data_IF_245087728916
#
_entry.id   IF_245087728916
#
_cell.length_a   1.000
_cell.length_b   1.000
_cell.length_c   1.000
_cell.angle_alpha   90.00
_cell.angle_beta   90.00
_cell.angle_gamma   90.00
#
_symmetry.space_group_name_H-M   'P 1'
#
loop_
_entity.id
_entity.type
_entity.pdbx_description
1 polymer ?
#
# COMPACT_ATOMS: atom_id res chain seq x y z
N UNK A 1 -20.27 -21.44 9.05
CA UNK A 1 -19.07 -21.06 9.82
C UNK A 1 -20.04 -20.04 10.83
N UNK A 2 -19.81 -20.27 12.08
CA UNK A 2 -20.45 -19.98 13.37
C UNK A 2 -19.83 -18.62 13.56
N UNK A 3 -21.17 -17.75 14.00
CA UNK A 3 -21.15 -16.33 14.82
C UNK A 3 -19.68 -16.45 15.52
N UNK A 4 -19.64 -17.68 16.17
CA UNK A 4 -18.16 -17.18 17.53
C UNK A 4 -16.64 -16.67 16.04
N UNK A 5 -17.00 -17.70 15.29
CA UNK A 5 -15.56 -17.10 14.28
C UNK A 5 -15.30 -15.83 13.61
N UNK A 6 -16.53 -15.12 13.65
CA UNK A 6 -16.69 -13.54 13.17
C UNK A 6 -16.49 -12.99 14.53
N UNK A 7 -17.14 -13.00 15.63
CA UNK A 7 -16.99 -12.55 17.00
C UNK A 7 -15.27 -12.68 17.44
N UNK A 8 -14.55 -13.40 17.59
CA UNK A 8 -13.40 -13.64 17.42
C UNK A 8 -12.51 -12.57 16.31
N UNK A 9 -12.77 -12.81 15.28
CA UNK A 9 -11.99 -11.72 14.02
C UNK A 9 -12.47 -10.24 14.08
N UNK A 10 -13.42 -9.97 15.10
CA UNK A 10 -13.97 -8.36 15.57
C UNK A 10 -13.04 -8.06 16.12
N UNK A 11 -12.94 -9.25 17.30
CA UNK A 11 -12.23 -9.07 18.51
C UNK A 11 -10.99 -8.70 18.36
N UNK A 12 -10.31 -9.54 17.94
CA UNK A 12 -8.66 -9.21 17.44
C UNK A 12 -8.35 -8.21 16.51
N UNK A 13 -9.41 -7.61 15.93
CA UNK A 13 -9.45 -6.54 14.18
C UNK A 13 -9.18 -5.30 15.85
N UNK A 14 -10.16 -5.08 16.47
CA UNK A 14 -10.18 -4.44 17.33
C UNK A 14 -8.76 -3.83 18.22
N UNK A 15 -8.42 -5.32 18.87
CA UNK A 15 -7.07 -5.14 19.86
C UNK A 15 -5.66 -4.94 18.92
N UNK A 16 -6.01 -5.16 17.43
CA UNK A 16 -4.80 -4.73 16.52
C UNK A 16 -4.62 -3.15 16.30
N UNK A 17 -5.51 -2.54 17.05
CA UNK A 17 -5.15 -0.53 17.66
C UNK A 17 -4.26 -0.70 18.29
N UNK A 18 -4.03 -1.39 19.53
CA UNK A 18 -3.13 -1.51 20.63
C UNK A 18 -1.35 -1.40 20.11
N UNK A 19 -1.87 -1.97 18.44
CA UNK A 19 -0.22 -2.31 17.36
C UNK A 19 0.54 -1.35 16.90
N UNK A 20 -0.76 0.00 17.24
CA UNK A 20 -0.15 0.91 16.29
C UNK A 20 1.15 2.07 17.40
N UNK A 21 1.62 2.28 16.82
CA UNK A 21 2.78 3.02 17.46
C UNK A 21 1.95 4.82 17.64
N UNK A 22 1.04 4.92 17.23
CA UNK A 22 -0.20 6.04 16.79
C UNK A 22 1.11 7.78 16.72
N UNK A 23 0.50 9.03 16.58
CA UNK A 23 0.63 9.95 16.20
C UNK A 23 2.08 10.45 17.29
N UNK A 24 1.90 10.53 18.50
CA UNK A 24 2.83 10.22 19.53
C UNK A 24 4.40 10.02 18.97
N UNK A 25 3.86 8.38 19.40
CA UNK A 25 5.30 7.52 19.00
C UNK A 25 5.90 7.78 17.47
N UNK A 26 5.30 8.64 16.61
CA UNK A 26 5.61 8.55 14.96
C UNK A 26 6.37 10.07 15.10
N UNK A 27 5.88 11.17 15.80
CA UNK A 27 7.10 11.82 16.41
C UNK A 27 7.74 12.28 17.12
N UNK A 28 7.87 11.08 18.14
CA UNK A 28 9.40 10.40 19.16
C UNK A 28 10.21 10.13 17.78
N UNK A 29 9.65 9.30 17.25
CA UNK A 29 10.43 8.99 15.84
C UNK A 29 11.51 9.56 15.38
N UNK A 30 10.25 10.65 14.82
CA UNK A 30 10.66 11.51 13.52
C UNK A 30 11.59 12.69 14.22
N UNK A 31 11.98 12.95 15.40
CA UNK A 31 12.68 13.81 16.27
C UNK A 31 13.94 13.12 16.69
N UNK A 32 14.29 11.87 16.77
CA UNK A 32 15.48 11.05 16.76
C UNK A 32 16.49 11.98 15.89
N UNK A 33 17.76 11.83 16.17
CA UNK A 33 18.82 12.71 15.84
C UNK A 33 19.62 11.45 14.73
N UNK A 34 19.64 10.15 15.15
CA UNK A 34 20.00 9.36 14.19
C UNK A 34 18.81 8.12 14.29
N UNK A 35 19.26 7.09 12.87
CA UNK A 35 18.57 5.73 12.89
C UNK A 35 18.76 5.24 14.34
N UNK A 36 20.18 5.00 14.70
CA UNK A 36 20.19 4.50 16.16
C UNK A 36 19.27 4.68 17.30
N UNK A 37 19.03 5.70 17.36
CA UNK A 37 18.11 6.36 18.67
C UNK A 37 16.49 6.24 18.13
N UNK A 38 15.97 6.03 16.98
CA UNK A 38 14.96 5.73 16.36
C UNK A 38 14.70 4.46 16.53
N UNK A 39 15.59 3.67 16.32
CA UNK A 39 15.59 2.28 16.18
C UNK A 39 15.54 1.78 17.89
N UNK A 40 16.05 2.22 18.68
CA UNK A 40 16.72 2.09 20.02
C UNK A 40 14.86 2.54 20.65
N UNK A 41 13.93 3.57 20.17
CA UNK A 41 13.03 3.81 20.67
C UNK A 41 11.81 1.97 20.26
N UNK A 42 12.11 2.11 18.73
CA UNK A 42 11.11 1.23 18.13
C UNK A 42 11.06 0.16 19.06
N UNK A 43 12.32 -0.04 19.39
CA UNK A 43 12.57 -1.65 20.48
C UNK A 43 11.84 -1.44 21.25
N UNK A 44 11.52 -0.41 22.29
CA UNK A 44 10.50 -0.81 23.30
C UNK A 44 8.98 -0.49 22.84
N UNK A 45 8.54 -0.57 22.06
CA UNK A 45 7.49 0.05 21.05
C UNK A 45 6.35 -1.79 20.40
N UNK A 46 5.45 -1.69 20.25
CA UNK A 46 4.68 -2.85 19.41
C UNK A 46 5.68 -3.58 18.05
N UNK A 47 6.62 -2.69 17.31
CA UNK A 47 7.55 -2.98 16.79
C UNK A 47 8.37 -3.85 17.18
N UNK A 48 9.02 -4.23 18.63
CA UNK A 48 10.16 -4.95 19.02
C UNK A 48 10.46 -5.93 18.09
N UNK A 49 9.57 -6.91 17.59
CA UNK A 49 9.48 -8.03 17.52
C UNK A 49 10.54 -8.88 16.13
N UNK A 50 10.60 -7.32 15.89
CA UNK A 50 10.56 -7.89 14.12
C UNK A 50 12.12 -6.62 14.10
N UNK A 51 12.47 -5.63 14.73
CA UNK A 51 13.59 -4.94 14.23
C UNK A 51 14.86 -5.69 15.09
N UNK A 52 16.04 -5.11 14.25
CA UNK A 52 17.24 -5.51 14.61
C UNK A 52 17.69 -4.22 14.83
N UNK A 53 18.31 -3.55 16.03
CA UNK A 53 18.75 -2.66 16.36
C UNK A 53 20.06 -2.12 16.38
N UNK A 54 20.65 -2.81 15.99
CA UNK A 54 22.37 -2.92 16.15
C UNK A 54 22.73 -3.35 14.08
N UNK A 55 23.27 -1.78 14.06
CA UNK A 55 24.18 -1.40 12.55
C UNK A 55 22.82 -1.89 11.29
N UNK A 56 21.59 -1.98 11.66
CA UNK A 56 20.25 -2.03 10.43
C UNK A 56 20.43 -0.59 9.97
N UNK A 57 20.37 -1.12 8.41
CA UNK A 57 20.16 -0.05 7.41
C UNK A 57 18.85 0.56 7.74
N UNK A 58 18.36 1.91 7.39
CA UNK A 58 16.99 2.30 6.67
C UNK A 58 15.86 1.20 6.12
N UNK A 59 16.22 1.42 5.00
CA UNK A 59 16.06 0.10 4.13
C UNK A 59 15.51 -1.49 5.04
N UNK A 60 16.12 -1.95 5.49
CA UNK A 60 16.46 -3.17 6.36
C UNK A 60 14.75 -2.72 7.74
N UNK A 61 15.39 -1.57 8.33
CA UNK A 61 14.19 -1.41 8.91
C UNK A 61 12.93 -0.76 8.94
N UNK A 62 12.80 -0.11 7.62
CA UNK A 62 11.89 0.60 7.03
C UNK A 62 11.14 -1.41 6.51
N UNK A 63 12.01 -2.17 5.81
CA UNK A 63 11.29 -3.36 5.65
C UNK A 63 11.01 -4.43 7.00
N UNK A 64 11.03 -4.23 8.24
CA UNK A 64 11.13 -4.76 9.37
C UNK A 64 9.36 -4.45 10.11
N UNK A 65 9.35 -3.13 9.86
CA UNK A 65 8.20 -2.43 9.62
C UNK A 65 7.42 -3.19 9.18
N UNK A 66 7.24 -3.06 7.68
CA UNK A 66 6.87 -3.58 6.74
C UNK A 66 6.35 -5.39 7.16
N UNK A 67 6.87 -5.84 7.17
CA UNK A 67 7.02 -7.17 7.61
C UNK A 67 5.88 -7.70 8.49
N UNK A 68 6.24 -6.94 9.98
CA UNK A 68 5.51 -6.58 10.78
C UNK A 68 4.07 -6.46 10.42
N UNK A 69 3.70 -5.30 9.29
CA UNK A 69 2.11 -5.14 9.26
C UNK A 69 2.01 -6.71 8.01
N UNK A 70 2.76 -7.32 7.64
CA UNK A 70 1.81 -8.02 6.38
C UNK A 70 1.63 -9.27 7.97
N UNK A 71 2.92 -9.64 8.63
CA UNK A 71 2.16 -10.87 9.94
C UNK A 71 0.75 -10.46 10.26
N UNK A 72 0.77 -9.40 10.71
CA UNK A 72 -0.63 -9.01 11.54
C UNK A 72 -1.65 -9.37 10.20
N UNK A 73 -1.59 -8.98 9.36
CA UNK A 73 -2.55 -9.17 8.39
C UNK A 73 -2.70 -10.55 8.13
N UNK A 74 -1.77 -11.06 7.81
CA UNK A 74 -2.19 -12.77 8.13
C UNK A 74 -2.70 -13.38 8.51
N UNK A 75 -2.16 -12.89 10.32
CA UNK A 75 -3.51 -13.77 11.68
C UNK A 75 -4.42 -13.26 11.33
N UNK A 76 -4.66 -11.75 11.22
CA UNK A 76 -6.27 -11.74 10.63
C UNK A 76 -6.95 -12.10 9.85
N UNK A 77 -6.27 -12.38 8.69
CA UNK A 77 -6.90 -13.00 7.77
C UNK A 77 -7.19 -14.42 8.23
N UNK A 78 -6.59 -15.26 9.02
CA UNK A 78 -6.69 -16.51 9.21
C UNK A 78 -7.63 -16.29 10.47
N UNK A 79 -8.29 -15.97 10.58
CA UNK A 79 -9.44 -15.43 11.79
C UNK A 79 -10.44 -15.32 11.01
N UNK A 80 -10.57 -14.73 9.57
CA UNK A 80 -11.61 -14.42 8.70
C UNK A 80 -12.43 -15.52 8.24
N UNK A 81 -13.87 -14.75 7.92
CA UNK A 81 -14.18 -16.02 6.91
C UNK A 81 -13.97 -16.34 5.79
N UNK A 82 -13.57 -16.90 4.57
CA UNK A 82 -13.52 -16.47 3.25
C UNK A 82 -13.89 -14.91 3.12
N UNK A 83 -15.00 -14.63 3.33
CA UNK A 83 -15.22 -12.79 2.74
C UNK A 83 -14.58 -11.83 3.44
N UNK A 84 -14.48 -12.22 4.26
CA UNK A 84 -13.32 -11.54 5.12
C UNK A 84 -11.58 -11.43 4.94
N UNK A 85 -11.59 -12.78 4.62
CA UNK A 85 -9.98 -12.89 4.39
C UNK A 85 -9.40 -12.40 2.99
N UNK A 86 -10.51 -12.39 2.07
CA UNK A 86 -10.89 -11.87 0.47
C UNK A 86 -10.65 -10.14 0.77
N UNK A 87 -11.16 -9.48 1.27
CA UNK A 87 -11.01 -8.23 2.07
C UNK A 87 -9.71 -8.37 2.40
N UNK A 88 -9.17 -8.88 3.40
CA UNK A 88 -8.10 -8.43 3.91
C UNK A 88 -6.85 -9.06 3.39
N UNK A 89 -7.12 -9.85 1.68
CA UNK A 89 -6.35 -10.35 0.67
C UNK A 89 -6.05 -8.59 -0.36
N UNK A 90 -7.49 -8.21 -0.68
CA UNK A 90 -7.56 -7.47 -1.39
C UNK A 90 -6.88 -5.86 -0.74
N UNK A 91 -7.10 -5.61 0.57
CA UNK A 91 -6.05 -4.78 1.15
C UNK A 91 -4.85 -5.12 1.33
N UNK A 92 -4.51 -6.03 1.26
CA UNK A 92 -2.93 -6.37 1.34
C UNK A 92 -2.16 -6.61 0.22
N UNK A 93 -3.25 -6.30 -0.93
CA UNK A 93 -2.32 -6.29 -3.01
C UNK A 93 -1.03 -5.78 -2.99
N UNK A 94 -0.73 -4.73 -2.34
CA UNK A 94 0.32 -4.04 -2.80
C UNK A 94 1.64 -4.82 -2.38
N UNK A 95 1.34 -6.01 -1.46
CA UNK A 95 2.86 -6.92 -1.19
C UNK A 95 3.18 -7.83 -1.72
N UNK A 96 1.87 -7.96 -2.70
CA UNK A 96 2.33 -9.08 -4.19
C UNK A 96 2.46 -8.06 -5.17
N UNK A 97 1.95 -6.88 -5.48
CA UNK A 97 2.67 -6.34 -6.22
C UNK A 97 4.24 -5.86 -6.07
N UNK A 98 4.39 -5.47 -4.88
CA UNK A 98 5.94 -5.38 -4.53
C UNK A 98 6.62 -6.73 -5.10
N UNK A 99 6.18 -7.71 -4.70
CA UNK A 99 7.06 -8.78 -4.91
C UNK A 99 7.30 -9.39 -6.57
N UNK A 100 6.23 -9.10 -7.16
CA UNK A 100 6.02 -8.87 -8.52
C UNK A 100 6.89 -7.89 -9.23
N UNK A 101 6.97 -6.93 -9.00
CA UNK A 101 8.21 -5.67 -9.47
C UNK A 101 9.66 -6.27 -9.04
N UNK A 102 9.87 -6.45 -7.86
CA UNK A 102 11.07 -7.22 -7.52
C UNK A 102 11.63 -8.38 -8.73
N UNK A 103 10.69 -9.39 -8.37
CA UNK A 103 10.82 -10.68 -9.39
C UNK A 103 10.90 -10.05 -11.10
N UNK A 104 10.42 -9.34 -11.35
CA UNK A 104 10.49 -8.47 -13.07
C UNK A 104 12.10 -7.78 -13.07
N UNK A 105 12.41 -7.44 -12.21
CA UNK A 105 13.79 -6.53 -11.53
C UNK A 105 14.76 -7.40 -12.32
N UNK A 106 14.57 -8.57 -11.24
CA UNK A 106 15.56 -9.53 -11.64
C UNK A 106 15.66 -10.84 -13.16
N UNK A 107 14.10 -10.74 -13.38
CA UNK A 107 14.65 -10.93 -15.01
C UNK A 107 14.71 -10.04 -15.67
N UNK A 108 14.95 -8.72 -15.95
CA UNK A 108 15.00 -7.80 -16.55
C UNK A 108 16.41 -7.66 -17.21
N UNK A 109 17.37 -7.59 -15.74
CA UNK A 109 19.09 -7.50 -15.11
C UNK A 109 19.75 -8.44 -15.14
N UNK A 110 19.36 -10.00 -15.57
CA UNK A 110 20.03 -11.26 -14.57
C UNK A 110 20.97 -10.76 -13.62
N UNK A 111 20.62 -10.22 -13.01
CA UNK A 111 21.56 -9.87 -11.68
C UNK A 111 21.10 -11.01 -10.82
N UNK A 112 21.60 -11.89 -10.37
CA UNK A 112 21.59 -12.16 -8.86
C UNK A 112 21.99 -11.83 -7.36
N UNK A 113 20.93 -11.10 -7.24
CA UNK A 113 21.51 -10.76 -5.99
C UNK A 113 22.61 -11.41 -5.14
N UNK A 114 23.90 -10.11 -4.69
CA UNK A 114 24.78 -10.98 -3.98
C UNK A 114 25.10 -10.77 -2.46
N UNK A 115 25.38 -11.60 -1.63
CA UNK A 115 25.26 -10.80 -0.47
C UNK A 115 24.44 -9.95 0.58
N UNK A 116 24.59 -8.85 1.36
CA UNK A 116 23.60 -8.12 1.90
C UNK A 116 22.85 -8.33 1.37
N UNK A 117 22.18 -8.07 0.22
CA UNK A 117 21.16 -7.46 -0.95
C UNK A 117 20.17 -8.51 -1.07
N UNK A 118 20.86 -10.06 -0.81
CA UNK A 118 19.53 -10.89 -0.80
C UNK A 118 18.67 -11.16 0.31
N UNK A 119 19.18 -10.26 1.15
CA UNK A 119 18.00 -10.29 2.49
C UNK A 119 16.93 -8.87 1.94
N UNK A 120 17.36 -8.27 1.35
CA UNK A 120 16.58 -7.17 0.83
C UNK A 120 15.86 -7.57 -0.41
N UNK A 121 16.31 -8.00 -1.24
CA UNK A 121 15.72 -8.92 -2.20
C UNK A 121 14.08 -9.93 -2.66
N UNK A 122 14.74 -10.33 -0.93
CA UNK A 122 13.99 -11.64 -0.46
C UNK A 122 12.16 -11.32 -0.96
N UNK A 123 11.73 -12.33 -1.10
CA UNK A 123 10.00 -11.37 -1.57
C UNK A 123 9.32 -11.57 -0.28
N UNK A 124 8.31 -11.16 0.38
CA UNK A 124 7.31 -11.03 1.07
C UNK A 124 6.61 -12.17 1.22
N UNK A 125 6.38 -12.98 2.56
CA UNK A 125 5.60 -14.47 2.86
C UNK A 125 4.12 -13.94 3.04
N UNK A 126 3.94 -14.00 1.92
CA UNK A 126 2.04 -13.92 1.87
C UNK A 126 1.28 -14.90 2.06
N UNK A 127 1.35 -16.00 2.35
CA UNK A 127 0.80 -17.06 2.71
C UNK A 127 -0.62 -17.18 1.81
N UNK A 128 -1.79 -17.03 2.72
CA UNK A 128 -3.39 -16.97 2.01
C UNK A 128 -3.70 -15.95 1.59
N UNK A 129 -3.06 -14.63 1.76
CA UNK A 129 -3.19 -13.39 1.18
C UNK A 129 -2.25 -13.48 -0.01
N UNK A 130 -1.70 -14.06 -0.63
CA UNK A 130 -1.36 -14.35 -2.38
C UNK A 130 -2.31 -14.64 -2.81
N UNK A 131 -2.31 -13.70 -4.01
CA UNK A 131 -3.18 -13.41 -5.19
C UNK A 131 -3.27 -14.59 -6.01
N UNK A 132 -1.52 -14.69 -6.61
CA UNK A 132 -1.21 -15.37 -7.99
C UNK A 132 0.65 -15.81 -7.70
N UNK A 133 0.59 -15.01 -6.53
CA UNK A 133 2.14 -15.43 -6.47
C UNK A 133 3.24 -16.60 -6.69
N UNK A 134 2.55 -17.51 -6.22
CA UNK A 134 3.09 -18.69 -6.20
C UNK A 134 3.30 -19.26 -7.68
N UNK A 135 2.73 -18.39 -8.58
CA UNK A 135 2.82 -18.99 -10.33
C UNK A 135 3.44 -17.54 -10.96
N UNK A 136 3.75 -16.64 -10.19
CA UNK A 136 4.53 -15.30 -10.90
C UNK A 136 6.01 -15.82 -10.19
N UNK A 137 5.86 -16.12 -8.78
CA UNK A 137 6.85 -16.32 -8.77
C UNK A 137 8.00 -17.67 -9.72
N UNK A 138 7.62 -18.32 -10.24
CA UNK A 138 8.14 -19.34 -11.05
C UNK A 138 8.43 -18.81 -12.68
N UNK A 139 8.03 -17.72 -13.33
CA UNK A 139 8.08 -17.08 -14.57
C UNK A 139 9.86 -17.13 -14.61
N UNK A 140 10.35 -16.98 -16.00
CA UNK A 140 11.37 -17.05 -15.84
C UNK A 140 11.77 -15.61 -17.13
N UNK A 141 10.59 -15.30 -17.77
CA UNK A 141 10.85 -13.76 -18.44
C UNK A 141 9.53 -13.11 -18.16
N UNK A 142 9.87 -11.84 -19.07
CA UNK A 142 9.28 -10.58 -18.90
C UNK A 142 7.70 -11.13 -19.57
N UNK A 143 7.71 -12.18 -20.27
CA UNK A 143 6.28 -12.41 -21.24
C UNK A 143 5.94 -13.37 -20.75
N UNK A 144 6.82 -14.34 -20.08
CA UNK A 144 5.65 -15.50 -19.14
C UNK A 144 4.98 -15.13 -18.05
N UNK A 145 5.61 -13.52 -17.37
CA UNK A 145 5.58 -13.41 -16.35
C UNK A 145 3.78 -12.27 -16.60
N UNK A 146 3.97 -11.97 -17.95
CA UNK A 146 2.32 -11.01 -18.25
C UNK A 146 1.68 -12.09 -18.40
N UNK A 147 1.95 -13.53 -19.24
CA UNK A 147 0.79 -14.23 -19.55
C UNK A 147 0.32 -15.08 -18.34
N UNK A 148 0.99 -15.26 -17.60
CA UNK A 148 0.53 -15.63 -15.88
C UNK A 148 0.06 -14.37 -15.25
N UNK A 149 -0.04 -13.52 -15.37
CA UNK A 149 -0.75 -12.35 -14.22
C UNK A 149 -2.08 -12.15 -15.30
N UNK A 150 -1.74 -12.33 -16.89
CA UNK A 150 -3.32 -12.34 -17.69
C UNK A 150 -3.90 -13.90 -17.25
N UNK A 151 -3.53 -14.67 -16.85
CA UNK A 151 -4.02 -16.07 -16.41
C UNK A 151 -4.59 -16.01 -14.90
N UNK A 152 -4.32 -14.70 -14.45
CA UNK A 152 -5.03 -14.82 -12.74
C UNK A 152 -5.62 -13.63 -12.47
N UNK A 153 -6.43 -13.86 -11.06
CA UNK A 153 -6.94 -12.54 -10.98
C UNK A 153 -6.49 -10.78 -11.08
N UNK A 154 -5.05 -10.95 -11.41
CA UNK A 154 -4.83 -9.41 -11.84
C UNK A 154 -5.39 -9.16 -12.65
N UNK A 155 -5.68 -10.08 -14.11
CA UNK A 155 -5.69 -9.77 -15.45
C UNK A 155 -4.77 -9.26 -16.37
N UNK A 156 -4.46 -8.87 -17.73
CA UNK A 156 -3.23 -8.18 -18.07
C UNK A 156 -3.03 -6.83 -18.19
N UNK A 157 -1.63 -6.63 -17.80
CA UNK A 157 -1.16 -5.59 -17.51
C UNK A 157 -0.97 -4.49 -18.69
N UNK A 158 -1.39 -5.20 -20.02
CA UNK A 158 -0.67 -4.14 -20.96
C UNK A 158 0.21 -4.44 -21.60
N UNK A 159 1.36 -4.93 -20.88
CA UNK A 159 2.66 -4.79 -21.68
C UNK A 159 3.36 -5.81 -20.27
N UNK A 160 5.29 -5.94 -20.81
CA UNK A 160 6.18 -6.93 -19.93
C UNK A 160 6.90 -6.16 -19.60
N UNK A 161 6.79 -4.46 -19.83
CA UNK A 161 7.80 -3.51 -19.20
C UNK A 161 7.79 -3.66 -17.74
N UNK A 162 8.47 -3.06 -16.98
CA UNK A 162 8.40 -3.01 -15.37
C UNK A 162 7.18 -2.26 -15.32
N UNK A 163 7.30 -0.62 -15.96
CA UNK A 163 6.08 0.10 -15.55
C UNK A 163 4.80 -0.39 -16.27
N UNK A 164 4.79 -1.04 -17.42
CA UNK A 164 3.46 -1.24 -17.68
C UNK A 164 2.81 -2.79 -16.56
N UNK A 165 3.56 -3.74 -15.74
CA UNK A 165 3.19 -4.47 -15.12
C UNK A 165 3.07 -3.65 -13.83
N UNK A 166 3.87 -2.38 -13.36
CA UNK A 166 3.58 -1.56 -11.75
C UNK A 166 2.21 -1.44 -11.95
N UNK A 167 2.18 -0.48 -13.30
CA UNK A 167 0.76 0.14 -13.20
C UNK A 167 -0.27 -0.66 -13.19
N UNK A 168 -0.38 -1.31 -14.16
CA UNK A 168 -1.37 -2.24 -14.74
C UNK A 168 -1.78 -3.29 -13.37
N UNK A 169 -0.80 -3.80 -12.75
CA UNK A 169 -0.99 -4.34 -11.41
C UNK A 169 -1.99 -3.44 -10.15
N UNK A 170 -1.42 -2.37 -10.29
CA UNK A 170 -2.08 -1.30 -9.08
C UNK A 170 -3.45 -0.76 -9.71
N UNK A 171 -3.53 -0.83 -10.86
CA UNK A 171 -5.00 -0.86 -11.67
C UNK A 171 -5.75 -1.56 -11.57
N UNK A 172 -5.81 -2.59 -11.39
CA UNK A 172 -6.46 -4.36 -10.89
C UNK A 172 -6.56 -4.11 -9.43
N UNK A 173 -5.61 -4.02 -8.61
CA UNK A 173 -5.58 -3.88 -7.05
C UNK A 173 -6.62 -2.76 -6.89
N UNK A 174 -6.80 -1.34 -7.73
CA UNK A 174 -8.07 -0.65 -6.78
C UNK A 174 -9.29 -1.45 -7.60
N UNK A 175 -9.43 -1.42 -8.98
CA UNK A 175 -10.85 -1.99 -8.60
C UNK A 175 -11.07 -3.31 -8.09
N UNK A 176 -10.21 -4.24 -8.15
CA UNK A 176 -10.78 -5.07 -7.04
C UNK A 176 -10.93 -4.89 -5.70
N UNK A 177 -10.10 -3.84 -4.87
CA UNK A 177 -10.20 -3.50 -3.78
C UNK A 177 -11.77 -2.70 -3.69
N UNK A 178 -12.26 -2.11 -4.44
CA UNK A 178 -13.47 -0.98 -4.68
C UNK A 178 -14.67 -2.54 -4.91
N UNK A 179 -14.30 -3.54 -5.33
CA UNK A 179 -15.51 -4.34 -5.58
C UNK A 179 -15.55 -5.52 -4.68
N UNK A 180 -14.40 -5.54 -3.66
CA UNK A 180 -14.14 -6.65 -3.19
C UNK A 180 -14.39 -5.74 -1.06
N UNK A 181 -14.23 -4.62 -0.65
CA UNK A 181 -14.44 -3.94 0.02
C UNK A 181 -15.31 -2.62 0.20
N UNK A 182 -16.49 -2.09 -0.19
CA UNK A 182 -17.36 -1.60 -0.60
C UNK A 182 -16.99 -0.23 0.69
N UNK A 183 -16.77 -0.36 2.01
CA UNK A 183 -15.99 0.67 3.03
C UNK A 183 -14.58 1.52 2.22
N UNK A 184 -13.94 0.37 1.14
CA UNK A 184 -12.55 1.07 1.28
C UNK A 184 -12.80 1.60 -0.50
N UNK A 185 -14.12 1.64 -1.25
CA UNK A 185 -14.36 1.82 -2.48
C UNK A 185 -13.76 3.37 -3.03
N UNK A 186 -14.40 4.43 -2.18
CA UNK A 186 -13.91 5.91 -1.97
C UNK A 186 -12.04 5.78 -1.99
N UNK A 187 -11.40 4.84 -1.13
CA UNK A 187 -10.15 5.28 -1.04
C UNK A 187 -9.03 4.48 -2.10
N UNK A 188 -9.99 3.40 -2.94
CA UNK A 188 -9.65 2.80 -3.92
C UNK A 188 -9.46 3.34 -5.25
N UNK A 189 -10.44 4.78 -5.39
CA UNK A 189 -11.36 5.50 -6.42
C UNK A 189 -10.04 6.54 -6.39
N UNK A 190 -9.67 6.93 -5.25
CA UNK A 190 -9.08 8.00 -4.67
C UNK A 190 -7.25 7.53 -4.60
N UNK A 191 -7.37 6.64 -4.72
CA UNK A 191 -5.27 5.94 -5.03
C UNK A 191 -4.98 6.09 -6.42
N UNK A 192 -6.57 5.59 -7.16
CA UNK A 192 -6.05 5.53 -8.06
C UNK A 192 -6.09 6.98 -8.98
N UNK A 193 -6.76 7.47 -8.85
CA UNK A 193 -7.29 8.72 -9.29
C UNK A 193 -5.34 9.69 -9.02
N UNK A 194 -4.50 9.26 -7.62
CA UNK A 194 -3.34 9.65 -7.97
C UNK A 194 -2.03 9.03 -8.66
N UNK A 195 -2.51 7.51 -8.81
CA UNK A 195 -1.84 7.01 -9.74
C UNK A 195 -1.72 7.57 -11.27
N UNK A 196 -3.11 7.54 -11.65
CA UNK A 196 -2.96 8.37 -12.75
C UNK A 196 -2.68 9.41 -13.19
N UNK A 197 -3.11 9.98 -12.05
CA UNK A 197 -2.33 11.88 -11.79
C UNK A 197 -0.36 11.66 -12.15
N UNK A 198 -0.15 11.22 -11.52
CA UNK A 198 1.22 11.16 -11.38
C UNK A 198 1.75 10.34 -12.72
N UNK A 199 1.11 9.07 -13.19
CA UNK A 199 2.12 8.41 -14.42
C UNK A 199 1.74 9.51 -15.97
N UNK A 200 0.50 9.91 -15.89
CA UNK A 200 0.24 10.62 -16.98
C UNK A 200 0.73 11.85 -17.18
N UNK A 201 0.65 12.93 -16.36
CA UNK A 201 0.62 14.00 -15.77
C UNK A 201 2.11 14.77 -15.08
N UNK A 202 2.46 13.50 -14.66
CA UNK A 202 4.19 14.44 -14.13
C UNK A 202 5.32 13.24 -14.70
N UNK A 203 5.34 11.77 -14.41
CA UNK A 203 6.27 10.87 -15.13
C UNK A 203 5.56 11.42 -16.80
N UNK A 204 4.46 11.67 -17.37
CA UNK A 204 4.54 12.16 -18.61
C UNK A 204 4.18 9.84 -19.39
N UNK A 205 4.25 9.05 -19.09
CA UNK A 205 3.80 7.69 -19.12
C UNK A 205 2.53 7.88 -19.79
N UNK A 206 2.77 6.82 -21.31
CA UNK A 206 1.51 6.64 -21.63
C UNK A 206 0.66 5.32 -21.32
N UNK A 207 -0.68 4.98 -21.01
CA UNK A 207 -0.98 4.13 -19.99
C UNK A 207 -1.26 2.98 -21.12
N UNK A 208 -1.24 1.73 -20.88
CA UNK A 208 -1.94 0.43 -21.74
C UNK A 208 -3.16 0.89 -22.02
N UNK A 209 -3.99 0.61 -23.15
CA UNK A 209 -5.42 0.75 -23.16
C UNK A 209 -6.13 -0.12 -22.43
N UNK A 210 -5.71 -1.30 -22.13
CA UNK A 210 -6.00 -2.03 -20.86
C UNK A 210 -6.33 -1.92 -19.90
N UNK A 211 -5.07 -0.57 -19.23
CA UNK A 211 -5.63 -0.33 -17.98
C UNK A 211 -6.57 0.80 -17.81
N UNK A 212 -6.33 2.27 -19.06
CA UNK A 212 -7.35 3.16 -19.30
C UNK A 212 -8.67 2.51 -19.40
N UNK A 213 -8.97 1.77 -20.36
CA UNK A 213 -10.71 1.00 -19.74
C UNK A 213 -10.75 0.05 -18.25
N UNK A 214 -9.88 0.21 -17.72
CA UNK A 214 -9.76 -0.96 -16.66
C UNK A 214 -10.42 0.60 -15.09
N UNK A 215 -9.03 1.54 -15.21
CA UNK A 215 -9.66 2.47 -14.59
C UNK A 215 -10.64 3.64 -14.92
N UNK A 216 -11.08 3.84 -16.26
CA UNK A 216 -12.47 4.22 -16.61
C UNK A 216 -13.80 3.51 -15.92
N UNK A 217 -13.86 2.45 -15.10
CA UNK A 217 -14.97 1.91 -14.31
C UNK A 217 -15.23 2.40 -13.02
N UNK A 218 -13.95 3.06 -12.41
CA UNK A 218 -14.27 3.76 -11.04
C UNK A 218 -13.83 5.02 -11.72
N UNK A 219 -13.13 6.16 -12.52
CA UNK A 219 -12.88 7.16 -12.41
C UNK A 219 -13.44 7.74 -13.66
N UNK A 220 -14.52 7.16 -14.40
CA UNK A 220 -15.03 7.73 -15.71
C UNK A 220 -13.77 7.62 -16.90
N UNK A 221 -14.62 7.69 -18.46
CA UNK A 221 -14.32 7.85 -19.43
C UNK A 221 -13.96 8.81 -19.54
N UNK A 222 -14.30 10.31 -19.33
CA UNK A 222 -13.93 11.25 -19.75
C UNK A 222 -12.51 11.63 -18.34
N UNK A 223 -12.23 11.30 -17.52
CA UNK A 223 -11.07 11.32 -16.74
C UNK A 223 -10.08 10.57 -17.50
N UNK A 224 -10.55 9.17 -17.53
CA UNK A 224 -8.66 8.30 -18.31
C UNK A 224 -8.85 9.16 -19.64
N UNK A 225 -9.09 9.49 -20.38
CA UNK A 225 -8.69 9.87 -21.73
C UNK A 225 -8.57 11.86 -21.56
N UNK A 226 -8.83 12.26 -20.38
CA UNK A 226 -8.32 13.71 -20.40
C UNK A 226 -6.76 13.93 -20.44
N UNK A 227 -6.77 15.41 -21.40
CA UNK A 227 -5.59 15.71 -22.37
C UNK A 227 -4.61 16.65 -21.37
N UNK A 228 -5.30 17.29 -20.58
CA UNK A 228 -4.25 17.72 -19.12
C UNK A 228 -4.99 17.61 -17.99
N UNK A 229 -3.84 17.92 -16.91
CA UNK A 229 -4.25 17.73 -15.57
C UNK A 229 -5.50 18.47 -15.06
N UNK A 230 -5.86 19.46 -15.52
CA UNK A 230 -6.87 20.76 -15.18
C UNK A 230 -8.19 19.39 -15.94
N UNK A 231 -8.77 18.97 -16.57
CA UNK A 231 -9.12 18.17 -17.22
C UNK A 231 -9.56 17.34 -16.77
N UNK A 232 -8.72 16.59 -16.39
CA UNK A 232 -8.63 15.44 -15.44
C UNK A 232 -9.32 15.26 -14.20
N UNK A 233 -8.51 16.26 -13.08
CA UNK A 233 -9.68 16.98 -12.18
C UNK A 233 -11.09 17.17 -12.36
N UNK A 234 -11.07 17.70 -13.34
CA UNK A 234 -12.56 18.07 -13.00
C UNK A 234 -13.13 17.06 -13.50
N UNK A 235 -13.32 16.26 -14.39
CA UNK A 235 -13.88 14.96 -15.12
C UNK A 235 -14.19 13.85 -13.78
N UNK A 236 -13.05 14.18 -12.63
CA UNK A 236 -13.13 12.83 -11.56
C UNK A 236 -14.71 12.72 -10.81
N UNK A 237 -14.77 11.43 -10.61
CA UNK A 237 -16.03 11.44 -9.56
C UNK A 237 -15.83 11.93 -8.31
N UNK A 238 -16.98 12.01 -7.60
CA UNK A 238 -16.86 12.60 -6.18
C UNK A 238 -16.14 11.61 -5.52
N UNK A 239 -16.29 10.39 -5.48
CA UNK A 239 -15.34 9.17 -5.18
C UNK A 239 -14.57 9.06 -5.08
N UNK A 240 -13.16 10.29 -6.55
CA UNK A 240 -11.88 10.31 -6.40
C UNK A 240 -11.75 11.78 -6.31
N UNK A 241 -12.33 12.64 -6.91
CA UNK A 241 -12.38 13.98 -6.90
C UNK A 241 -12.13 14.59 -5.53
N UNK A 242 -12.80 14.34 -4.51
CA UNK A 242 -12.15 15.05 -3.31
C UNK A 242 -10.98 15.14 -2.37
N UNK A 243 -10.06 14.51 -3.24
CA UNK A 243 -8.37 14.12 -2.86
C UNK A 243 -7.75 15.07 -3.61
N UNK A 244 -8.44 15.43 -5.43
CA UNK A 244 -7.39 16.38 -5.40
C UNK A 244 -7.98 17.57 -6.14
N UNK A 245 -8.67 17.99 -5.34
CA UNK A 245 -9.87 19.33 -5.16
C UNK A 245 -9.12 20.91 -4.84
N UNK A 246 -7.89 20.80 -4.35
CA UNK A 246 -6.88 21.99 -3.75
C UNK A 246 -5.48 21.51 -4.21
N UNK A 247 -5.24 20.60 -5.36
CA UNK A 247 -4.54 20.74 -6.10
C UNK A 247 -3.94 20.88 -7.41
N UNK A 248 -4.06 22.12 -7.48
CA UNK A 248 -4.54 22.74 -8.98
C UNK A 248 -3.03 22.64 -9.61
N UNK A 249 -1.61 21.93 -9.45
CA UNK A 249 -0.33 21.76 -10.09
C UNK A 249 -0.64 20.10 -9.77
N UNK A 250 -0.41 19.37 -11.08
CA UNK A 250 0.37 17.73 -10.86
C UNK A 250 1.48 17.47 -10.18
N UNK A 251 2.36 18.54 -9.47
CA UNK A 251 3.42 18.82 -8.88
C UNK A 251 2.87 18.33 -7.55
N UNK A 252 1.85 18.96 -7.09
CA UNK A 252 1.73 19.03 -6.02
C UNK A 252 0.50 17.67 -5.35
N UNK A 253 0.74 16.59 -6.44
CA UNK A 253 0.14 15.58 -5.87
C UNK A 253 0.79 14.94 -4.24
N UNK A 254 1.79 14.87 -4.18
CA UNK A 254 2.22 14.72 -3.02
C UNK A 254 1.50 15.23 -1.86
N UNK A 255 1.20 16.24 -1.65
CA UNK A 255 -0.06 16.86 -0.46
C UNK A 255 -1.35 16.17 -0.63
N UNK A 256 -1.78 15.29 -1.52
CA UNK A 256 -3.01 14.97 -1.86
C UNK A 256 -2.57 13.51 -0.95
N UNK A 257 -1.58 12.95 -1.47
CA UNK A 257 -1.08 11.83 -0.92
C UNK A 257 -1.29 11.51 0.48
N UNK A 258 -0.84 12.57 1.29
CA UNK A 258 -0.72 13.05 2.65
C UNK A 258 -2.22 12.99 3.31
N UNK A 259 -2.88 13.69 2.79
CA UNK A 259 -4.39 13.78 3.06
C UNK A 259 -4.94 12.99 2.57
N UNK A 260 -5.01 11.09 1.74
CA UNK A 260 -5.49 9.70 1.23
C UNK A 260 -5.26 9.39 3.00
N UNK A 261 -4.02 9.21 2.92
CA UNK A 261 -3.43 8.45 4.20
C UNK A 261 -4.06 9.17 5.40
N UNK A 262 -4.74 10.44 5.98
CA UNK A 262 -5.03 11.13 6.86
C UNK A 262 -6.77 10.86 7.13
N UNK A 263 -7.42 10.67 5.52
CA UNK A 263 -8.94 10.20 5.18
C UNK A 263 -8.49 8.89 5.23
N UNK A 264 -7.81 8.14 5.15
CA UNK A 264 -8.08 6.26 5.69
C UNK A 264 -7.54 6.23 6.77
N UNK A 265 -7.17 6.90 7.59
CA UNK A 265 -7.51 6.63 8.80
C UNK A 265 -8.15 7.43 9.48
N UNK A 266 -9.04 8.77 9.23
CA UNK A 266 -9.95 8.78 10.06
C UNK A 266 -11.22 8.15 9.58
N UNK A 267 -11.41 7.22 8.92
CA UNK A 267 -12.25 6.06 8.27
C UNK A 267 -12.24 4.95 8.96
N UNK A 268 -11.07 4.92 9.17
CA UNK A 268 -10.64 3.39 9.65
C UNK A 268 -11.11 3.71 10.90
N UNK A 269 -10.71 4.97 11.44
CA UNK A 269 -11.24 4.98 13.28
C UNK A 269 -12.96 4.93 13.57
N UNK A 270 -13.50 5.30 12.67
CA UNK A 270 -15.28 5.23 12.63
C UNK A 270 -15.58 3.96 12.40
N UNK A 271 -14.66 2.79 11.21
CA UNK A 271 -15.28 1.67 11.35
C UNK A 271 -14.89 0.92 12.21
N UNK A 272 -14.14 1.27 12.70
CA UNK A 272 -13.35 0.80 13.97
C UNK A 272 -14.77 0.63 15.68
N UNK A 273 -15.01 1.64 15.20
CA UNK A 273 -16.16 2.13 16.37
C UNK A 273 -17.72 1.77 15.64
N UNK A 274 -18.30 2.00 14.52
CA UNK A 274 -19.47 1.85 14.08
C UNK A 274 -19.98 0.42 13.73
N UNK A 275 -19.05 -0.82 13.42
CA UNK A 275 -20.18 -2.07 13.41
C UNK A 275 -19.51 -3.02 14.77
N UNK A 276 -20.44 -4.16 15.35
CA UNK A 276 -20.34 -4.73 16.02
C UNK A 276 -20.27 -6.12 15.85
N UNK A 277 -20.16 -6.39 14.38
CA UNK A 277 -19.95 -8.00 13.49
C UNK A 277 -20.43 -7.78 12.07
N UNK A 278 -19.89 -7.26 11.52
CA UNK A 278 -19.86 -6.64 10.38
C UNK A 278 -18.32 -6.79 10.40
N UNK A 279 -17.79 -6.53 8.58
CA UNK A 279 -16.39 -6.27 7.85
C UNK A 279 -15.45 -5.13 8.53
N UNK A 280 -16.30 -4.39 8.78
CA UNK A 280 -16.14 -2.74 9.01
C UNK A 280 -14.48 -2.71 9.89
N UNK A 281 -14.74 -3.37 11.24
CA UNK A 281 -13.82 -2.98 11.78
C UNK A 281 -12.50 -4.46 11.51
N UNK A 282 -12.54 -5.06 10.72
CA UNK A 282 -11.40 -5.52 10.08
C UNK A 282 -10.95 -5.04 8.83
N UNK A 283 -11.80 -4.10 8.02
CA UNK A 283 -11.21 -3.49 6.96
C UNK A 283 -10.52 -2.09 8.24
N UNK A 284 -11.05 -1.36 9.06
CA UNK A 284 -10.54 -0.22 9.72
C UNK A 284 -9.41 -0.58 10.44
N UNK A 285 -9.02 -1.77 11.09
CA UNK A 285 -7.85 -2.62 11.44
C UNK A 285 -6.49 -2.75 10.51
N UNK A 286 -7.25 -2.78 9.33
CA UNK A 286 -6.09 -2.99 8.70
C UNK A 286 -5.65 -1.69 7.83
N UNK A 287 -6.44 -1.07 7.39
CA UNK A 287 -5.97 0.46 7.07
C UNK A 287 -5.71 1.27 8.23
N UNK A 288 -5.74 1.25 10.06
CA UNK A 288 -5.30 1.83 10.56
C UNK A 288 -4.05 1.08 10.81
N UNK A 289 -3.15 -0.07 10.66
CA UNK A 289 -1.82 -0.65 10.97
C UNK A 289 -1.08 0.09 9.34
N UNK A 290 -2.17 0.20 8.12
CA UNK A 290 -1.22 0.17 7.49
C UNK A 290 -0.73 1.66 7.40
N UNK A 291 -1.87 2.62 7.56
CA UNK A 291 -0.90 4.25 7.73
C UNK A 291 -0.35 4.29 8.71
N UNK A 292 -0.91 3.83 10.12
CA UNK A 292 0.50 3.72 10.98
C UNK A 292 2.07 3.44 10.84
N UNK A 293 2.17 2.09 9.84
CA UNK A 293 3.47 1.50 9.24
C UNK A 293 3.79 3.04 7.95
N UNK A 294 3.14 3.55 7.36
CA UNK A 294 3.91 4.07 6.20
C UNK A 294 4.22 5.68 7.27
N UNK A 295 3.31 6.06 7.91
CA UNK A 295 4.17 7.17 8.66
C UNK A 295 5.33 6.73 9.63
N UNK A 296 5.20 5.68 10.11
CA UNK A 296 6.59 5.53 11.13
C UNK A 296 7.85 5.11 10.13
N UNK A 297 7.45 4.51 8.92
CA UNK A 297 8.56 4.95 7.50
C UNK A 297 9.06 5.80 7.01
N UNK A 298 7.89 7.16 7.32
CA UNK A 298 8.70 8.25 7.05
C UNK A 298 9.56 9.15 7.96
N UNK A 299 8.58 8.80 9.51
CA UNK A 299 9.30 8.96 10.23
C UNK A 299 10.80 8.35 10.89
N UNK A 300 10.96 7.40 10.31
CA UNK A 300 12.48 6.47 9.91
C UNK A 300 13.67 7.64 8.82
N UNK A 301 12.95 7.77 7.91
CA UNK A 301 13.55 8.86 6.93
C UNK A 301 14.17 10.56 7.62
N UNK A 302 13.29 11.15 8.37
CA UNK A 302 13.36 12.35 8.88
C UNK A 302 14.68 11.81 9.62
N UNK A 303 14.50 10.54 11.07
CA UNK A 303 15.57 10.77 12.09
C UNK A 303 16.44 10.46 11.13
N UNK A 304 17.31 9.87 10.11
CA UNK A 304 18.21 9.75 9.25
C UNK A 304 18.68 10.89 8.62
N UNK A 305 17.65 11.46 8.63
CA UNK A 305 18.20 13.17 8.55
C UNK A 305 18.90 13.83 9.00
N UNK A 306 18.74 13.76 10.69
CA UNK A 306 19.29 14.29 11.60
C UNK A 306 18.11 15.01 12.08
N UNK A 307 16.54 15.04 11.82
CA UNK A 307 15.67 15.80 12.19
C UNK A 307 15.79 16.92 12.25
N UNK A 308 16.38 17.81 11.12
CA UNK A 308 17.35 18.90 10.46
C UNK A 308 16.00 18.93 9.47
N UNK A 309 14.53 19.27 9.53
CA UNK A 309 13.74 19.50 8.54
C UNK A 309 13.39 21.35 8.95
N UNK A 310 13.01 21.89 8.88
CA UNK A 310 11.84 22.87 9.10
C UNK A 310 10.81 22.75 8.65
N UNK A 311 10.33 21.51 8.04
CA UNK A 311 9.21 21.08 7.82
C UNK A 311 8.68 19.67 7.93
N UNK A 312 8.75 19.27 9.28
CA UNK A 312 8.48 17.65 9.81
C UNK A 312 7.49 17.29 8.95
N UNK A 313 6.56 18.12 8.75
CA UNK A 313 5.28 17.57 7.77
C UNK A 313 5.76 17.31 6.31
N UNK A 314 6.32 18.05 5.69
CA UNK A 314 6.47 17.89 4.11
C UNK A 314 7.52 16.63 4.08
N UNK A 315 7.94 15.63 4.77
CA UNK A 315 9.00 14.79 4.44
C UNK A 315 8.14 13.30 5.05
N UNK A 316 7.45 13.91 5.97
CA UNK A 316 6.48 12.69 6.05
C UNK A 316 5.04 12.33 4.93
N UNK A 317 5.48 13.01 3.84
CA UNK A 317 4.22 13.44 2.88
C UNK A 317 5.40 12.73 1.40
N UNK A 318 6.24 12.54 1.51
CA UNK A 318 7.41 12.01 0.65
C UNK A 318 6.80 10.70 0.06
N UNK A 319 6.99 10.32 -1.23
CA UNK A 319 6.34 9.21 -1.66
C UNK A 319 7.66 8.16 -1.69
N UNK A 320 7.47 7.21 -0.80
CA UNK A 320 8.36 5.69 -1.30
C UNK A 320 7.52 4.48 -1.93
#
# INVERSE_FOLDING_TARGET
MTDAGRVAGVTRARALRARCLGARGVQEVAGCRTLDDALRYLAATPYRSRLTTAGASLAEAQRAITTSLLWHLRILAGWQPAAGTEAVRALAAGFEISNTERHLSTLVTDASPSGPDRLRASPYRLGALAIAWNRLSSTRTPAELRGALTASAWGDPGGDSPAAVATGMRVSAAVRLSGAVPDAARWAAARLALLLGREVFVVGHRLPDVSVHRAARLLGPRATEASSYADFRQALPDTAGWLLKDVDEAADLWRAEARWWDAVERDARDLLRRSRFGPGPVVGAVALLSADTWRTRGALELAVRGGRGDRPAEVLDAPG
#
